data_IF_727395002531
#
_entry.id   IF_727395002531
#
_cell.length_a   1.000
_cell.length_b   1.000
_cell.length_c   1.000
_cell.angle_alpha   90.00
_cell.angle_beta   90.00
_cell.angle_gamma   90.00
#
_symmetry.space_group_name_H-M   'P 1'
#
loop_
_entity.id
_entity.type
_entity.pdbx_description
1 polymer ?
#
# COMPACT_ATOMS: atom_id res chain seq x y z
N UNK A 1 -11.35 3.86 10.85
CA UNK A 1 -11.30 2.37 9.85
C UNK A 1 -10.16 1.90 9.81
N UNK A 2 -9.66 0.90 10.02
CA UNK A 2 -8.40 0.30 9.78
C UNK A 2 -8.48 -0.86 8.69
N UNK A 3 -7.68 -0.30 7.79
CA UNK A 3 -8.01 -0.93 6.11
C UNK A 3 -6.64 -1.82 6.41
N UNK A 4 -6.72 -3.27 6.11
CA UNK A 4 -5.45 -3.93 5.52
C UNK A 4 -5.28 -3.47 3.91
N UNK A 5 -4.23 -2.90 3.31
CA UNK A 5 -3.98 -2.33 1.55
C UNK A 5 -3.60 -3.64 1.16
N UNK A 6 -3.02 -4.59 1.26
CA UNK A 6 -2.71 -6.03 0.87
C UNK A 6 -3.87 -7.08 1.06
N UNK A 7 -4.70 -7.70 0.14
CA UNK A 7 -5.01 -8.78 0.74
C UNK A 7 -4.77 -9.96 -0.46
N UNK A 8 -4.35 -10.73 -0.31
CA UNK A 8 -4.21 -12.03 -1.51
C UNK A 8 -5.85 -12.75 -1.19
N UNK A 9 -5.89 -13.10 -0.29
CA UNK A 9 -6.99 -14.43 -0.03
C UNK A 9 -7.77 -13.73 1.03
N UNK A 10 -9.11 -14.18 0.43
CA UNK A 10 -10.30 -13.19 1.22
C UNK A 10 -10.86 -14.23 2.42
N UNK A 11 -10.93 -16.11 2.20
CA UNK A 11 -11.43 -16.55 3.06
C UNK A 11 -10.82 -16.34 4.11
N UNK A 12 -9.72 -15.36 4.97
CA UNK A 12 -9.04 -14.54 6.15
C UNK A 12 -9.19 -13.83 6.32
N UNK A 13 -10.38 -13.05 5.56
CA UNK A 13 -11.01 -12.00 6.20
C UNK A 13 -11.91 -12.12 7.68
N UNK A 14 -12.85 -13.19 8.05
CA UNK A 14 -13.18 -13.69 9.18
C UNK A 14 -11.86 -13.30 10.32
N UNK A 15 -10.39 -13.67 10.01
CA UNK A 15 -9.76 -13.90 11.31
C UNK A 15 -9.27 -12.49 11.63
N UNK A 16 -8.75 -11.59 10.22
CA UNK A 16 -8.45 -10.45 9.99
C UNK A 16 -9.49 -9.34 10.73
N UNK A 17 -11.00 -9.73 10.69
CA UNK A 17 -12.45 -9.06 11.18
C UNK A 17 -11.94 -9.01 13.15
N UNK A 18 -11.88 -10.52 13.81
CA UNK A 18 -11.74 -11.09 14.47
C UNK A 18 -10.49 -9.83 15.73
N UNK A 19 -9.45 -9.20 14.43
CA UNK A 19 -8.43 -8.64 15.44
C UNK A 19 -8.52 -7.20 15.12
N UNK A 20 -9.63 -6.92 14.08
CA UNK A 20 -10.43 -4.97 14.35
C UNK A 20 -9.74 -4.83 13.25
N UNK A 21 -9.32 -5.34 12.25
CA UNK A 21 -9.70 -5.09 10.68
C UNK A 21 -10.91 -4.75 10.38
N UNK A 22 -10.94 -3.74 9.28
CA UNK A 22 -12.29 -3.98 9.10
C UNK A 22 -12.82 -3.23 7.52
N UNK A 23 -11.70 -3.17 6.95
CA UNK A 23 -11.71 -2.59 5.43
C UNK A 23 -10.54 -3.52 4.87
N UNK A 24 -10.62 -3.81 3.61
CA UNK A 24 -9.90 -4.61 2.98
C UNK A 24 -9.73 -3.99 1.24
N UNK A 25 -8.27 -4.26 1.16
CA UNK A 25 -7.46 -3.85 -0.38
C UNK A 25 -7.56 -5.14 -1.06
N UNK A 26 -8.19 -6.21 -2.04
CA UNK A 26 -7.75 -7.08 -2.77
C UNK A 26 -7.34 -6.84 -3.38
N UNK A 27 -6.23 -8.10 -3.05
CA UNK A 27 -5.28 -8.13 -4.58
C UNK A 27 -5.49 -8.97 -5.37
N UNK A 28 -6.36 -9.06 -6.25
CA UNK A 28 -6.66 -10.21 -6.76
C UNK A 28 -6.20 -10.95 -8.15
N UNK A 29 -5.33 -12.16 -8.51
CA UNK A 29 -4.94 -12.81 -9.67
C UNK A 29 -6.31 -13.02 -10.29
N UNK A 30 -7.72 -12.83 -9.78
CA UNK A 30 -8.94 -14.14 -9.76
C UNK A 30 -9.87 -12.75 -10.63
N UNK A 31 -10.44 -12.92 -11.66
CA UNK A 31 -11.76 -12.35 -12.10
C UNK A 31 -12.97 -12.44 -10.66
N UNK A 32 -12.58 -11.52 -9.73
CA UNK A 32 -13.79 -11.66 -8.60
C UNK A 32 -14.81 -10.63 -9.61
N UNK A 33 -15.99 -11.87 -10.24
CA UNK A 33 -17.43 -11.38 -10.11
C UNK A 33 -17.74 -11.05 -9.08
N UNK A 34 -18.37 -9.75 -8.91
CA UNK A 34 -19.06 -9.44 -7.87
C UNK A 34 -18.79 -9.56 -6.36
N UNK A 35 -17.85 -9.22 -5.56
CA UNK A 35 -17.32 -8.86 -4.28
C UNK A 35 -17.99 -7.44 -4.00
N UNK A 36 -19.67 -6.91 -4.50
CA UNK A 36 -19.86 -6.21 -3.67
C UNK A 36 -19.69 -6.06 -2.29
N UNK A 37 -18.73 -5.74 -1.73
CA UNK A 37 -18.93 -5.67 -0.12
C UNK A 37 -18.48 -4.43 -0.16
N UNK A 38 -18.94 -3.51 0.98
CA UNK A 38 -18.92 -2.11 1.21
C UNK A 38 -17.66 -1.82 1.86
N UNK A 39 -16.82 -2.82 2.74
CA UNK A 39 -15.33 -3.54 3.15
C UNK A 39 -14.42 -3.76 2.25
N UNK A 40 -14.82 -3.66 1.36
CA UNK A 40 -13.78 -4.53 0.15
C UNK A 40 -13.49 -3.71 -1.46
N UNK A 41 -12.11 -3.38 -1.50
CA UNK A 41 -12.12 -2.45 -2.72
C UNK A 41 -10.53 -3.59 -3.63
N UNK A 42 -10.83 -3.52 -4.77
CA UNK A 42 -9.88 -3.70 -5.80
C UNK A 42 -8.69 -3.32 -5.40
N UNK A 43 -8.02 -4.29 -5.51
CA UNK A 43 -6.35 -3.29 -5.71
C UNK A 43 -5.71 -4.24 -6.76
N UNK A 44 -4.35 -3.59 -7.71
CA UNK A 44 -4.36 -4.12 -8.40
C UNK A 44 -2.53 -3.20 -8.81
N UNK A 45 -1.64 -4.40 -8.38
CA UNK A 45 0.08 -3.78 -8.52
C UNK A 45 0.30 -4.37 -10.09
N UNK A 46 0.74 -3.01 -10.49
CA UNK A 46 1.73 -3.18 -11.58
C UNK A 46 3.09 -3.26 -11.69
N UNK A 47 3.71 -4.54 -12.62
CA UNK A 47 5.07 -4.85 -12.77
C UNK A 47 6.03 -4.42 -13.62
N UNK A 48 4.58 -4.17 -14.82
CA UNK A 48 5.37 -3.33 -15.80
C UNK A 48 4.82 -2.19 -15.92
N UNK A 49 6.00 -1.29 -17.07
CA UNK A 49 5.49 -0.09 -17.42
C UNK A 49 4.21 -0.57 -18.48
N UNK A 50 4.44 -1.51 -19.08
CA UNK A 50 3.10 -1.92 -20.56
C UNK A 50 2.03 -2.13 -20.19
N UNK A 51 1.68 -2.72 -18.73
CA UNK A 51 0.56 -3.17 -18.21
C UNK A 51 -0.40 -1.54 -17.86
N UNK A 52 0.66 -0.87 -17.51
CA UNK A 52 -0.15 0.70 -17.16
C UNK A 52 -1.49 0.72 -18.48
N UNK A 53 -1.23 1.04 -19.76
CA UNK A 53 -1.97 1.63 -20.65
C UNK A 53 -3.40 0.20 -20.64
N UNK A 54 -2.93 -0.90 -20.94
CA UNK A 54 -3.67 -2.17 -20.63
C UNK A 54 -4.46 -2.54 -19.90
N UNK A 55 -4.73 -1.91 -18.79
CA UNK A 55 -4.82 -2.53 -17.79
C UNK A 55 -5.37 -2.12 -16.45
N UNK A 56 -5.75 -0.39 -16.97
CA UNK A 56 -6.53 0.30 -16.07
C UNK A 56 -7.77 0.43 -16.81
N UNK A 57 -8.69 -0.60 -15.91
CA UNK A 57 -10.15 -1.17 -15.85
C UNK A 57 -10.77 0.77 -16.30
N UNK A 58 -12.33 1.19 -17.02
CA UNK A 58 -12.95 1.98 -16.17
C UNK A 58 -13.79 1.43 -14.96
N UNK A 59 -13.54 0.27 -14.08
CA UNK A 59 -13.82 -0.08 -12.78
C UNK A 59 -13.77 1.23 -11.89
N UNK A 60 -14.52 2.29 -11.54
CA UNK A 60 -14.47 3.38 -10.61
C UNK A 60 -14.10 2.51 -9.20
N UNK A 61 -14.19 0.88 -8.65
CA UNK A 61 -13.93 1.02 -7.46
C UNK A 61 -12.41 0.49 -7.17
N UNK A 62 -11.74 0.88 -8.44
CA UNK A 62 -10.47 -0.25 -8.11
C UNK A 62 -9.16 0.76 -8.35
N UNK A 63 -8.20 0.62 -7.14
CA UNK A 63 -6.85 1.31 -6.46
C UNK A 63 -5.74 0.82 -7.27
N UNK A 64 -5.01 1.27 -7.67
CA UNK A 64 -4.00 1.04 -8.42
C UNK A 64 -2.70 1.13 -8.16
N UNK A 65 -1.73 0.05 -7.80
CA UNK A 65 -0.37 0.71 -7.33
C UNK A 65 0.19 -0.07 -8.76
N UNK A 66 1.86 0.54 -8.60
CA UNK A 66 2.58 -0.08 -9.35
C UNK A 66 4.19 -0.12 -8.22
N UNK A 67 4.81 -0.90 -8.25
CA UNK A 67 6.06 -1.86 -8.03
C UNK A 67 7.07 -1.60 -8.99
N UNK A 68 7.95 -0.80 -9.12
CA UNK A 68 8.80 -0.46 -10.22
C UNK A 68 10.12 -0.71 -10.18
N UNK A 69 10.38 -1.63 -11.79
CA UNK A 69 11.84 -2.23 -11.99
C UNK A 69 13.08 -1.38 -12.01
N UNK A 70 12.39 0.13 -12.47
CA UNK A 70 13.54 0.61 -12.99
C UNK A 70 13.00 2.22 -12.40
N UNK A 71 13.86 3.46 -12.85
CA UNK A 71 13.72 4.60 -12.83
C UNK A 71 13.07 5.24 -13.59
N UNK A 72 13.05 4.64 -14.82
CA UNK A 72 11.77 4.94 -15.83
C UNK A 72 10.68 4.84 -15.20
N UNK A 73 10.34 3.68 -14.85
CA UNK A 73 8.76 3.19 -14.08
C UNK A 73 8.42 3.76 -13.22
N UNK A 74 9.18 4.38 -12.35
CA UNK A 74 8.84 5.38 -10.91
C UNK A 74 8.60 6.43 -11.04
N UNK A 75 9.27 7.41 -11.97
CA UNK A 75 8.84 8.42 -12.67
C UNK A 75 7.36 8.44 -13.44
N UNK A 76 7.21 7.73 -13.67
CA UNK A 76 6.42 7.56 -15.32
C UNK A 76 4.68 7.31 -14.04
N UNK A 77 5.29 6.37 -13.13
CA UNK A 77 3.73 6.28 -11.84
C UNK A 77 3.75 7.12 -10.88
N UNK A 78 4.81 7.68 -10.99
CA UNK A 78 4.81 8.88 -9.92
C UNK A 78 3.73 10.26 -10.36
N UNK A 79 3.77 9.76 -12.00
CA UNK A 79 3.14 11.52 -12.40
C UNK A 79 1.85 10.92 -13.27
N UNK A 80 1.72 9.68 -13.04
CA UNK A 80 0.19 9.40 -13.83
C UNK A 80 -0.81 9.43 -12.48
N UNK A 81 -2.02 10.11 -12.74
CA UNK A 81 -2.82 10.67 -11.73
C UNK A 81 -3.60 8.99 -11.33
N UNK A 82 -3.46 8.11 -12.74
CA UNK A 82 -4.43 6.66 -12.63
C UNK A 82 -3.62 5.84 -10.99
N UNK A 83 -2.45 6.18 -10.80
CA UNK A 83 -1.37 5.36 -9.73
C UNK A 83 -2.03 5.95 -8.46
N UNK A 84 -2.01 5.11 -7.75
CA UNK A 84 -2.77 5.78 -6.22
C UNK A 84 -1.49 5.30 -5.52
N UNK A 85 -0.64 4.88 -5.09
CA UNK A 85 0.72 4.42 -4.54
C UNK A 85 1.83 3.29 -5.16
N UNK A 86 2.88 3.73 -4.66
CA UNK A 86 4.38 2.62 -4.98
C UNK A 86 4.67 1.81 -4.23
N UNK A 87 4.15 0.48 -4.94
CA UNK A 87 4.62 -0.60 -3.88
C UNK A 87 6.35 -0.80 -3.47
N UNK A 88 6.65 -0.67 -2.41
CA UNK A 88 8.40 -0.80 -2.33
C UNK A 88 8.64 -1.72 -1.45
N UNK A 89 9.64 -2.75 -1.57
CA UNK A 89 9.93 -3.97 -0.40
C UNK A 89 12.61 -3.54 -1.21
N UNK A 90 12.27 -5.11 -0.81
CA UNK A 90 13.98 -4.95 -0.39
C UNK A 90 14.23 -5.22 -2.34
N UNK A 91 13.49 -5.50 -3.06
CA UNK A 91 13.80 -5.20 -4.85
C UNK A 91 13.91 -3.64 -5.26
N UNK A 92 13.76 -2.66 -4.49
CA UNK A 92 13.35 -1.58 -5.30
C UNK A 92 13.18 -0.44 -4.73
N UNK A 93 13.52 -0.16 -3.16
CA UNK A 93 13.33 0.84 -2.42
C UNK A 93 14.73 1.33 -2.81
N UNK A 94 15.38 1.33 -3.14
CA UNK A 94 16.99 2.35 -4.04
C UNK A 94 16.46 3.15 -4.65
N UNK A 95 15.48 2.51 -5.56
CA UNK A 95 15.40 3.73 -6.67
C UNK A 95 14.51 4.97 -6.18
N UNK A 96 14.04 4.83 -4.41
CA UNK A 96 13.22 5.94 -4.21
C UNK A 96 14.53 7.09 -3.45
N UNK A 97 15.19 7.52 -4.59
CA UNK A 97 16.05 8.96 -3.54
C UNK A 97 15.59 9.83 -3.58
N UNK A 98 16.16 10.96 -2.77
CA UNK A 98 15.41 11.99 -2.52
C UNK A 98 14.52 13.00 -3.69
N UNK A 99 14.68 13.06 -5.05
CA UNK A 99 14.33 13.70 -5.83
C UNK A 99 13.08 13.14 -6.04
N UNK A 100 12.71 12.02 -6.21
CA UNK A 100 11.74 10.81 -6.29
C UNK A 100 10.66 10.96 -5.24
N UNK A 101 11.29 10.85 -3.98
CA UNK A 101 10.84 10.99 -3.04
C UNK A 101 9.99 12.44 -3.17
N UNK A 102 10.84 13.60 -3.43
CA UNK A 102 9.69 14.81 -3.32
C UNK A 102 8.73 14.92 -4.36
N UNK A 103 8.76 13.90 -5.56
CA UNK A 103 7.89 14.00 -6.38
C UNK A 103 6.54 12.77 -5.58
N UNK A 104 6.97 11.88 -4.97
CA UNK A 104 5.94 11.29 -4.55
C UNK A 104 4.86 12.62 -3.42
N UNK A 105 5.81 13.31 -2.67
CA UNK A 105 5.18 14.01 -1.74
C UNK A 105 4.47 15.41 -2.64
N UNK A 106 4.88 16.02 -3.43
CA UNK A 106 3.82 16.63 -4.68
C UNK A 106 2.92 16.38 -5.54
N UNK A 107 2.65 15.11 -5.64
CA UNK A 107 1.91 14.50 -6.50
C UNK A 107 0.94 13.16 -5.53
N UNK A 108 1.60 13.49 -4.05
CA UNK A 108 0.07 13.04 -3.14
C UNK A 108 0.20 11.35 -3.68
N UNK A 109 1.22 10.98 -4.09
CA UNK A 109 1.25 9.26 -4.19
C UNK A 109 1.50 8.63 -3.13
N UNK A 110 1.31 7.81 -2.93
CA UNK A 110 1.41 6.94 -1.13
C UNK A 110 2.89 5.74 -1.65
N UNK A 111 3.68 5.62 -0.29
CA UNK A 111 4.83 4.51 -0.46
C UNK A 111 4.10 3.72 -0.05
N UNK A 112 3.66 2.56 -0.25
CA UNK A 112 3.42 1.06 0.73
C UNK A 112 4.53 0.30 0.75
N UNK A 113 5.19 -0.14 2.04
CA UNK A 113 5.51 -0.69 2.41
C UNK A 113 4.90 -2.41 2.98
N UNK A 114 5.23 -3.45 2.10
CA UNK A 114 5.23 -4.56 2.21
C UNK A 114 5.94 -5.33 3.63
N UNK A 115 5.58 -5.41 4.67
CA UNK A 115 6.30 -5.70 6.05
C UNK A 115 7.05 -7.07 5.63
N UNK A 116 6.47 -7.93 5.31
CA UNK A 116 5.99 -9.83 5.03
C UNK A 116 7.72 -9.64 4.11
N UNK A 117 7.82 -9.10 3.22
CA UNK A 117 9.03 -8.93 2.43
C UNK A 117 9.91 -7.65 2.63
N UNK A 118 9.69 -7.14 3.54
CA UNK A 118 10.81 -6.34 3.67
C UNK A 118 11.45 -6.20 4.86
N UNK A 119 13.16 -5.93 4.46
CA UNK A 119 14.03 -5.86 5.34
C UNK A 119 13.60 -4.79 6.65
N UNK A 120 14.78 -4.93 7.22
CA UNK A 120 14.97 -3.76 8.76
C UNK A 120 15.46 -2.78 8.29
N UNK A 121 16.48 -2.29 7.16
CA UNK A 121 16.92 -1.30 6.53
C UNK A 121 15.60 -0.65 5.42
N UNK A 122 14.69 -1.49 4.82
CA UNK A 122 13.84 -0.93 3.90
C UNK A 122 12.77 -0.62 4.72
N UNK A 123 12.55 -1.05 6.23
CA UNK A 123 11.53 -0.07 7.43
C UNK A 123 12.23 0.82 7.51
N UNK A 124 12.97 0.87 8.27
CA UNK A 124 13.88 1.97 8.71
C UNK A 124 13.97 3.16 7.67
N UNK A 125 14.02 2.79 6.41
CA UNK A 125 14.30 3.89 5.00
C UNK A 125 12.61 4.58 4.90
N UNK A 126 12.05 3.34 4.85
CA UNK A 126 10.49 4.31 5.02
C UNK A 126 10.16 4.93 6.16
N UNK A 127 10.63 4.52 7.90
CA UNK A 127 10.19 5.64 8.74
C UNK A 127 10.86 6.94 8.33
N UNK A 128 12.43 7.00 7.87
CA UNK A 128 13.14 7.94 7.60
C UNK A 128 12.18 9.01 6.35
N UNK A 129 11.43 8.41 5.27
CA UNK A 129 10.60 8.66 4.30
C UNK A 129 9.07 9.61 4.73
N UNK A 130 8.62 9.13 5.78
CA UNK A 130 7.73 9.06 6.45
C UNK A 130 7.43 10.42 7.32
N UNK A 131 8.86 10.63 8.10
CA UNK A 131 9.28 12.47 8.66
C UNK A 131 9.61 12.98 8.01
N UNK A 132 9.56 12.84 6.40
CA UNK A 132 10.26 14.05 5.62
C UNK A 132 9.00 14.24 4.94
N UNK A 133 7.61 13.55 5.26
CA UNK A 133 6.17 14.27 4.84
C UNK A 133 5.69 13.01 3.81
N UNK A 134 6.27 12.43 3.02
CA UNK A 134 6.06 11.00 2.61
C UNK A 134 4.56 10.37 2.98
N UNK A 135 3.63 10.24 2.30
CA UNK A 135 2.53 9.41 2.54
C UNK A 135 2.56 8.13 2.21
N UNK A 136 3.93 7.18 3.81
CA UNK A 136 3.34 6.05 3.86
C UNK A 136 2.95 5.15 4.78
N UNK A 137 2.60 3.58 3.04
CA UNK A 137 1.25 3.01 4.44
C UNK A 137 2.45 1.88 4.29
N UNK A 138 2.10 1.21 5.70
CA UNK A 138 2.54 0.13 6.41
C UNK A 138 1.69 -1.49 6.28
N UNK A 139 1.83 -2.12 5.10
CA UNK A 139 0.87 -3.32 5.04
C UNK A 139 1.56 -4.73 4.94
N UNK A 140 0.69 -5.55 5.67
CA UNK A 140 1.00 -6.56 6.07
C UNK A 140 0.99 -7.75 4.77
N UNK A 141 0.05 -7.12 3.87
CA UNK A 141 0.40 -8.42 2.22
C UNK A 141 -0.03 -9.59 2.24
N UNK A 142 -1.50 -10.11 3.34
CA UNK A 142 -1.45 -11.47 3.72
C UNK A 142 -2.40 -12.23 2.66
N UNK A 143 -1.66 -13.84 2.65
CA UNK A 143 -1.86 -14.74 1.47
C UNK A 143 -2.48 -15.92 2.40
N UNK A 144 -1.88 -15.99 3.65
CA UNK A 144 -2.09 -17.23 4.79
C UNK A 144 -2.17 -16.61 6.04
N UNK A 145 -2.81 -17.48 6.92
CA UNK A 145 -3.04 -17.17 8.68
C UNK A 145 -1.64 -16.64 9.22
N UNK A 146 -0.71 -17.62 8.42
CA UNK A 146 0.77 -17.51 9.17
C UNK A 146 1.32 -15.79 8.99
N UNK A 147 0.81 -15.44 8.06
CA UNK A 147 1.25 -14.11 7.72
C UNK A 147 0.37 -12.63 8.72
N UNK A 148 -0.72 -13.08 9.12
CA UNK A 148 -1.48 -12.05 9.99
C UNK A 148 -0.60 -11.61 11.08
N UNK A 149 -0.72 -9.77 11.25
CA UNK A 149 -0.38 -9.31 12.31
C UNK A 149 -1.31 -8.83 13.03
N UNK A 150 -1.35 -8.33 14.42
CA UNK A 150 -2.56 -7.68 14.78
C UNK A 150 -1.98 -6.36 14.96
N UNK A 151 -2.60 -5.19 14.81
CA UNK A 151 -2.52 -4.00 14.66
C UNK A 151 -1.52 -3.57 15.68
N UNK A 152 -1.88 -3.96 16.91
CA UNK A 152 -0.77 -3.43 17.92
C UNK A 152 0.65 -4.30 17.94
N UNK A 153 0.95 -5.29 17.31
CA UNK A 153 1.78 -5.89 16.66
C UNK A 153 2.48 -5.20 15.15
N UNK A 154 1.90 -4.81 14.49
CA UNK A 154 2.83 -3.93 13.51
C UNK A 154 3.04 -2.27 14.58
N UNK A 155 1.89 -2.15 15.25
CA UNK A 155 2.53 -0.24 15.51
C UNK A 155 3.86 -0.97 16.50
N UNK A 156 3.78 -1.99 17.44
CA UNK A 156 5.12 -1.76 18.06
C UNK A 156 6.27 -2.23 17.41
N UNK A 157 6.34 -3.24 16.45
CA UNK A 157 6.87 -2.96 15.75
C UNK A 157 7.57 -2.45 14.95
N UNK A 158 6.68 -0.91 14.39
CA UNK A 158 6.87 0.28 13.94
C UNK A 158 8.17 0.62 14.84
N UNK A 159 7.75 0.87 15.71
CA UNK A 159 8.36 1.72 17.21
C UNK A 159 9.43 0.87 17.44
N UNK A 160 10.00 -0.57 17.39
CA UNK A 160 10.98 -1.09 17.66
C UNK A 160 12.61 -0.66 16.46
N UNK A 161 11.72 -0.10 15.73
CA UNK A 161 12.72 0.37 13.99
C UNK A 161 12.49 1.79 14.18
N UNK A 162 12.03 2.54 15.01
CA UNK A 162 12.73 3.46 15.68
C UNK A 162 11.27 4.74 15.30
N UNK A 163 10.28 4.60 14.93
CA UNK A 163 9.35 5.00 14.71
C UNK A 163 8.60 6.09 16.24
N UNK A 164 8.04 7.23 15.52
CA UNK A 164 7.62 7.89 16.94
C UNK A 164 6.04 7.76 16.93
N UNK A 165 5.24 7.67 17.93
CA UNK A 165 4.19 6.76 18.10
C UNK A 165 2.62 7.59 17.06
N UNK A 166 3.62 9.04 17.23
CA UNK A 166 2.36 10.04 17.04
C UNK A 166 2.30 9.62 15.45
N UNK A 167 3.21 9.67 14.67
CA UNK A 167 3.80 8.89 13.23
C UNK A 167 3.22 8.21 13.11
N UNK A 168 3.31 6.82 13.33
CA UNK A 168 2.81 5.02 13.31
C UNK A 168 1.20 5.26 13.29
N UNK A 169 0.68 5.93 13.73
CA UNK A 169 -1.07 6.01 13.67
C UNK A 169 -1.22 6.75 12.20
N UNK A 170 -0.24 8.05 11.88
CA UNK A 170 -1.02 8.19 10.47
C UNK A 170 -0.66 7.48 9.49
N UNK A 171 0.43 6.10 9.45
CA UNK A 171 0.87 4.77 8.45
C UNK A 171 0.06 4.23 8.29
N UNK A 172 -0.48 3.43 9.87
CA UNK A 172 -1.08 2.28 9.67
C UNK A 172 -2.51 2.61 10.09
N UNK A 173 -3.24 3.65 9.90
CA UNK A 173 -4.07 4.27 10.26
C UNK A 173 -5.25 5.20 9.12
N UNK A 174 -4.47 6.47 9.53
CA UNK A 174 -5.11 7.35 8.63
C UNK A 174 -4.94 7.21 7.06
N UNK A 175 -3.48 6.85 7.11
CA UNK A 175 -3.29 7.25 5.62
C UNK A 175 -4.40 6.26 4.50
N UNK A 176 -3.93 4.73 5.24
CA UNK A 176 -4.75 3.75 4.71
C UNK A 176 -6.42 3.75 4.26
N UNK A 177 -6.52 4.82 5.57
CA UNK A 177 -8.30 5.08 5.31
C UNK A 177 -8.38 5.87 4.46
N UNK A 178 -7.76 6.91 4.15
CA UNK A 178 -7.97 7.85 2.74
C UNK A 178 -7.57 7.41 1.97
N UNK A 179 -6.43 6.21 1.78
CA UNK A 179 -6.50 5.93 0.48
C UNK A 179 -7.68 4.64 0.20
N UNK A 180 -8.15 3.84 1.17
CA UNK A 180 -9.57 3.10 1.08
C UNK A 180 -10.79 4.25 0.50
N UNK A 181 -10.89 5.44 0.82
CA UNK A 181 -12.38 5.97 0.83
C UNK A 181 -12.18 6.99 -0.62
N UNK A 182 -10.16 7.40 -0.63
CA UNK A 182 -10.14 8.11 -1.82
C UNK A 182 -10.09 7.85 -2.72
N UNK A 183 -9.31 6.62 -2.89
CA UNK A 183 -8.48 5.94 -3.64
C UNK A 183 -9.34 5.93 -5.49
N UNK A 184 -10.37 5.91 -5.15
CA UNK A 184 -11.52 5.34 -6.36
C UNK A 184 -11.87 6.75 -7.05
N UNK A 185 -11.83 7.85 -6.43
CA UNK A 185 -12.32 9.61 -6.76
C UNK A 185 -10.91 10.57 -7.75
N UNK A 186 -10.61 9.22 -8.37
CA UNK A 186 -10.04 10.11 -9.43
C UNK A 186 -10.53 10.21 -10.92
N UNK A 187 -10.72 11.39 -10.63
CA UNK A 187 -11.20 12.46 -11.68
C UNK A 187 -10.71 14.04 -11.28
#
# INVERSE_FOLDING_TARGET
MLVETCLFNIDIKGVLDSLGYNAYLLESKVKVKDITLNDVRMRKTFLHEREFNRYFSKNSNTIYFVKPSSRSAIIKALNDPRVNGISVDNSNYKLVKKNLLNLSISNKKYLEIILNSSSSEVIRRAIEWGYRGARTIFSICVEKVSDIWSPLSVFNYLILHGASPSYVASWLFTYPSELFINGTNVY
#
